data_IF_175466565530
#
_entry.id   IF_175466565530
#
_cell.length_a   1.000
_cell.length_b   1.000
_cell.length_c   1.000
_cell.angle_alpha   90.00
_cell.angle_beta   90.00
_cell.angle_gamma   90.00
#
_symmetry.space_group_name_H-M   'P 1'
#
loop_
_entity.id
_entity.type
_entity.pdbx_description
1 polymer ?
#
# COMPACT_ATOMS: atom_id res chain seq x y z
N UNK A 1 -23.29 -34.79 -30.43
CA UNK A 1 -23.93 -33.21 -29.34
C UNK A 1 -23.22 -33.11 -28.01
N UNK A 2 -22.25 -32.41 -27.99
CA UNK A 2 -21.30 -32.07 -26.83
C UNK A 2 -20.81 -30.60 -27.15
N UNK A 3 -20.88 -29.69 -27.87
CA UNK A 3 -20.31 -28.29 -27.97
C UNK A 3 -21.20 -27.07 -27.32
N UNK A 4 -22.54 -27.38 -26.85
CA UNK A 4 -23.71 -26.80 -26.66
C UNK A 4 -23.25 -26.88 -24.82
N UNK A 5 -22.55 -27.62 -24.18
CA UNK A 5 -22.83 -27.52 -23.02
C UNK A 5 -21.01 -27.28 -22.54
N UNK A 6 -20.19 -27.60 -23.24
CA UNK A 6 -18.84 -26.79 -22.81
C UNK A 6 -18.61 -25.37 -22.97
N UNK A 7 -19.63 -24.75 -24.07
CA UNK A 7 -19.63 -23.12 -24.56
C UNK A 7 -20.56 -22.35 -23.00
N UNK A 8 -21.23 -23.30 -22.28
CA UNK A 8 -21.84 -22.58 -21.13
C UNK A 8 -20.83 -22.81 -19.83
N UNK A 9 -20.35 -24.21 -19.73
CA UNK A 9 -19.06 -24.10 -18.80
C UNK A 9 -17.97 -22.93 -18.83
N UNK A 10 -17.60 -22.69 -20.19
CA UNK A 10 -16.65 -21.34 -20.26
C UNK A 10 -17.04 -20.19 -20.01
N UNK A 11 -18.62 -20.06 -20.27
CA UNK A 11 -19.44 -18.81 -19.99
C UNK A 11 -19.58 -18.18 -18.21
N UNK A 12 -19.86 -19.64 -17.76
CA UNK A 12 -19.97 -19.55 -16.09
C UNK A 12 -18.75 -19.24 -16.01
N UNK A 13 -17.37 -19.94 -15.96
CA UNK A 13 -16.44 -19.80 -15.49
C UNK A 13 -15.79 -18.42 -15.54
N UNK A 14 -16.09 -17.95 -17.01
CA UNK A 14 -15.99 -16.47 -17.11
C UNK A 14 -16.73 -15.16 -16.15
N UNK A 15 -18.23 -15.47 -16.50
CA UNK A 15 -18.97 -14.88 -15.05
C UNK A 15 -18.42 -15.04 -13.69
N UNK A 16 -18.21 -15.89 -13.26
CA UNK A 16 -17.16 -16.36 -11.60
C UNK A 16 -16.10 -15.02 -12.31
N UNK A 17 -15.21 -15.17 -13.31
CA UNK A 17 -13.98 -14.78 -12.91
C UNK A 17 -14.35 -13.13 -13.05
N UNK A 18 -15.32 -12.59 -13.61
CA UNK A 18 -15.52 -11.20 -13.73
C UNK A 18 -16.44 -10.85 -12.11
N UNK A 19 -17.42 -11.34 -11.88
CA UNK A 19 -17.69 -11.63 -10.50
C UNK A 19 -16.66 -10.69 -9.60
N UNK A 20 -15.69 -11.92 -9.64
CA UNK A 20 -14.39 -11.61 -8.16
C UNK A 20 -13.35 -10.89 -8.81
N UNK A 21 -13.56 -10.49 -10.29
CA UNK A 21 -12.55 -9.00 -10.22
C UNK A 21 -13.57 -7.80 -9.96
N UNK A 22 -14.85 -7.70 -10.13
CA UNK A 22 -15.80 -6.48 -10.13
C UNK A 22 -15.95 -6.64 -8.11
N UNK A 23 -15.96 -7.60 -7.52
CA UNK A 23 -15.80 -7.47 -5.87
C UNK A 23 -14.32 -7.25 -5.40
N UNK A 24 -13.71 -7.52 -6.34
CA UNK A 24 -12.14 -6.67 -6.13
C UNK A 24 -12.04 -5.43 -5.87
N UNK A 25 -12.18 -5.25 -7.06
CA UNK A 25 -12.28 -3.66 -7.43
C UNK A 25 -13.54 -2.83 -6.44
N UNK A 26 -14.77 -3.34 -6.39
CA UNK A 26 -15.12 -2.68 -4.88
C UNK A 26 -14.77 -3.08 -3.56
N UNK A 27 -14.14 -3.44 -3.50
CA UNK A 27 -13.63 -4.08 -1.42
C UNK A 27 -12.07 -3.13 -1.79
N UNK A 28 -11.41 -3.07 -2.96
CA UNK A 28 -10.33 -2.01 -2.70
C UNK A 28 -11.07 -0.36 -2.76
N UNK A 29 -11.48 -0.42 -3.80
CA UNK A 29 -12.27 0.86 -3.40
C UNK A 29 -13.42 1.80 -1.89
N UNK A 30 -13.35 0.85 -1.62
CA UNK A 30 -14.49 0.90 0.01
C UNK A 30 -13.81 0.56 0.72
N UNK A 31 -13.53 -0.49 0.59
CA UNK A 31 -12.55 -1.14 2.54
C UNK A 31 -11.20 -1.36 2.78
N UNK A 32 -10.79 -1.39 3.62
CA UNK A 32 -9.26 -2.02 4.40
C UNK A 32 -9.29 -3.66 4.05
N UNK A 33 -9.79 -4.63 3.40
CA UNK A 33 -10.18 -5.59 3.00
C UNK A 33 -8.57 -6.22 2.20
N UNK A 34 -7.44 -6.31 2.61
CA UNK A 34 -6.38 -7.34 1.96
C UNK A 34 -6.56 -8.88 2.29
N UNK A 35 -6.93 -9.81 1.25
CA UNK A 35 -6.96 -10.98 1.55
C UNK A 35 -5.65 -11.61 1.17
N UNK A 36 -4.14 -11.02 0.63
CA UNK A 36 -3.26 -11.30 0.32
C UNK A 36 -2.34 -12.16 1.58
N UNK A 37 -2.11 -13.38 1.06
CA UNK A 37 -1.60 -14.51 2.11
C UNK A 37 -0.03 -14.23 2.42
N UNK A 38 0.77 -13.20 1.69
CA UNK A 38 1.91 -12.35 1.83
C UNK A 38 2.26 -11.89 3.31
N UNK A 39 1.18 -11.61 4.28
CA UNK A 39 1.00 -11.08 5.79
C UNK A 39 1.93 -12.09 6.49
N UNK A 40 1.94 -13.22 6.10
CA UNK A 40 2.42 -14.49 7.22
C UNK A 40 4.39 -14.37 6.81
N UNK A 41 4.86 -13.75 6.03
CA UNK A 41 5.99 -14.45 6.15
C UNK A 41 7.13 -13.20 5.92
N UNK A 42 6.53 -11.84 6.15
CA UNK A 42 7.88 -10.93 6.27
C UNK A 42 8.25 -10.86 7.66
N UNK A 43 9.53 -11.35 7.75
CA UNK A 43 9.80 -10.54 8.93
C UNK A 43 10.09 -8.77 8.97
N UNK A 44 9.56 -8.50 10.30
CA UNK A 44 10.34 -7.31 11.14
C UNK A 44 8.87 -5.72 10.77
N UNK A 45 8.04 -6.31 9.69
CA UNK A 45 7.00 -5.14 9.01
C UNK A 45 5.60 -4.78 10.05
N UNK A 46 5.68 -5.52 11.08
CA UNK A 46 4.53 -5.14 12.48
C UNK A 46 5.03 -3.73 13.40
N UNK A 47 6.77 -3.82 12.89
CA UNK A 47 7.05 -1.77 13.47
C UNK A 47 6.17 -1.00 12.79
N UNK A 48 5.96 -1.10 11.80
CA UNK A 48 5.21 0.28 10.85
C UNK A 48 4.35 0.51 11.39
N UNK A 49 4.07 1.94 11.12
CA UNK A 49 3.15 2.68 11.86
C UNK A 49 2.34 3.72 10.73
N UNK A 50 1.12 3.00 10.59
CA UNK A 50 0.24 4.15 9.75
C UNK A 50 -0.31 5.27 10.47
N UNK A 51 0.32 6.68 10.01
CA UNK A 51 -0.51 7.71 11.07
C UNK A 51 -1.25 8.85 10.18
N UNK A 52 -2.24 8.95 10.68
CA UNK A 52 -3.31 9.97 9.58
C UNK A 52 -2.69 11.24 10.66
N UNK A 53 -2.27 12.46 9.87
CA UNK A 53 -2.01 13.22 10.81
C UNK A 53 -3.05 14.30 10.94
N UNK A 54 -4.15 14.69 10.16
CA UNK A 54 -4.94 15.22 10.72
C UNK A 54 -6.21 14.71 11.67
N UNK A 55 -6.10 13.29 11.38
CA UNK A 55 -7.19 12.75 12.84
C UNK A 55 -6.52 12.54 14.19
N UNK A 56 -4.75 12.67 14.04
CA UNK A 56 -4.10 12.41 15.26
C UNK A 56 -4.03 11.65 15.86
N UNK A 57 -4.33 10.40 14.68
CA UNK A 57 -4.46 9.05 15.07
C UNK A 57 -3.63 7.56 14.37
N UNK A 58 -3.24 6.85 15.10
CA UNK A 58 -1.83 5.99 14.59
C UNK A 58 -2.45 4.91 14.16
N UNK A 59 -2.48 4.38 13.26
CA UNK A 59 -2.89 2.39 12.79
C UNK A 59 -1.92 1.48 12.66
N UNK A 60 -2.02 0.24 13.37
CA UNK A 60 -1.31 -0.47 13.14
C UNK A 60 -1.77 -1.89 11.97
N UNK A 61 -0.77 -2.47 11.03
CA UNK A 61 -2.00 -3.67 9.92
C UNK A 61 -2.41 -4.27 11.16
N UNK A 62 -3.55 -5.20 10.38
CA UNK A 62 -3.92 -6.24 10.66
C UNK A 62 -4.54 -6.90 9.89
N UNK A 63 -5.27 -8.77 9.78
CA UNK A 63 -5.50 -9.65 8.86
C UNK A 63 -7.35 -8.32 8.21
N UNK A 64 -7.13 -7.53 8.65
CA UNK A 64 -9.11 -6.76 8.29
C UNK A 64 -8.44 -5.14 7.59
N UNK A 65 -6.92 -5.17 7.55
CA UNK A 65 -6.70 -3.73 6.81
C UNK A 65 -6.07 -2.97 8.49
N UNK A 66 -6.50 -1.71 8.06
CA UNK A 66 -5.56 -1.09 9.53
C UNK A 66 -6.50 -1.16 10.36
N UNK A 67 -5.94 -1.69 11.38
CA UNK A 67 -6.71 -0.80 13.23
C UNK A 67 -6.07 0.16 14.01
N UNK A 68 -6.93 1.15 14.47
CA UNK A 68 -6.23 1.56 15.70
C UNK A 68 -5.25 1.37 16.99
N UNK A 69 -4.41 1.75 17.66
CA UNK A 69 -4.24 0.90 18.66
C UNK A 69 -3.81 1.95 19.85
N UNK A 70 -4.33 1.88 20.82
CA UNK A 70 -3.47 2.66 21.94
C UNK A 70 -2.35 2.86 22.25
N UNK A 71 -1.32 1.84 22.11
CA UNK A 71 -0.04 2.19 22.55
C UNK A 71 0.50 2.39 21.78
N UNK A 72 0.59 3.33 20.27
CA UNK A 72 1.33 3.82 18.93
C UNK A 72 1.29 4.89 19.60
N UNK A 73 2.87 5.54 19.86
CA UNK A 73 3.36 6.88 19.84
C UNK A 73 3.77 7.21 18.48
N UNK A 74 2.92 7.82 17.87
CA UNK A 74 3.48 8.30 16.54
C UNK A 74 3.91 9.85 16.05
N UNK A 75 4.41 10.38 15.61
CA UNK A 75 5.58 11.45 15.41
C UNK A 75 4.10 11.96 13.92
N UNK A 76 3.37 13.05 14.47
CA UNK A 76 2.49 13.10 13.22
C UNK A 76 2.70 14.34 12.09
N UNK A 77 4.85 14.20 12.32
CA UNK A 77 5.58 15.16 11.09
C UNK A 77 5.12 14.13 9.98
N UNK A 78 5.33 14.72 8.62
CA UNK A 78 5.08 14.13 7.75
C UNK A 78 6.47 13.13 7.12
N UNK A 79 7.38 13.58 7.10
CA UNK A 79 9.08 12.94 6.62
C UNK A 79 10.08 13.77 7.70
N UNK A 80 10.36 12.98 8.34
CA UNK A 80 11.22 13.26 9.99
C UNK A 80 12.70 13.32 9.21
N UNK A 81 13.38 13.06 8.02
CA UNK A 81 14.35 13.12 7.61
C UNK A 81 14.40 14.62 6.37
N UNK A 82 13.76 15.93 6.87
CA UNK A 82 14.27 16.24 5.64
C UNK A 82 13.28 16.75 4.39
N UNK A 83 12.40 15.76 4.08
CA UNK A 83 11.58 16.00 2.93
C UNK A 83 12.28 15.46 1.29
N UNK A 84 11.61 15.94 0.66
CA UNK A 84 12.47 16.14 -0.62
C UNK A 84 13.85 15.96 -0.71
N UNK A 85 14.26 16.60 0.47
CA UNK A 85 15.81 17.17 0.48
C UNK A 85 16.93 15.77 1.41
N UNK A 86 15.95 14.99 2.10
CA UNK A 86 16.21 13.86 2.63
C UNK A 86 16.90 12.79 2.26
N UNK A 87 18.15 12.41 3.13
CA UNK A 87 18.77 10.93 2.91
C UNK A 87 18.20 9.70 2.43
N UNK A 88 16.88 10.03 3.13
CA UNK A 88 15.92 8.47 2.83
C UNK A 88 15.12 8.43 1.42
N UNK A 89 14.70 9.82 0.94
CA UNK A 89 14.03 10.16 -0.21
C UNK A 89 14.89 9.95 -1.50
N UNK A 90 16.51 10.37 -1.24
CA UNK A 90 17.76 9.99 -2.17
C UNK A 90 18.25 8.56 -2.31
N UNK A 91 17.55 8.18 -1.57
CA UNK A 91 18.35 6.71 -1.40
C UNK A 91 17.13 5.33 -2.09
N UNK A 92 15.88 6.00 -1.71
CA UNK A 92 14.00 5.74 -2.68
C UNK A 92 14.45 6.23 -4.23
N UNK A 93 14.35 6.96 -4.28
CA UNK A 93 14.44 7.49 -5.80
C UNK A 93 15.39 6.41 -6.67
N UNK A 94 16.53 6.65 -5.82
CA UNK A 94 17.67 5.86 -6.97
C UNK A 94 17.14 4.21 -7.25
N UNK A 95 16.53 4.14 -6.52
CA UNK A 95 15.82 2.64 -6.90
C UNK A 95 14.59 2.66 -7.82
N UNK A 96 13.87 3.57 -7.05
CA UNK A 96 12.42 3.12 -7.60
C UNK A 96 11.53 4.12 -8.77
N UNK A 97 12.45 4.80 -9.08
CA UNK A 97 12.23 6.28 -10.01
C UNK A 97 10.97 6.50 -9.75
N UNK A 98 10.81 8.00 -8.99
CA UNK A 98 9.80 8.33 -8.90
C UNK A 98 9.13 9.03 -10.63
N UNK A 99 7.78 8.66 -10.24
CA UNK A 99 7.22 8.82 -11.20
C UNK A 99 6.20 10.31 -10.89
N UNK A 100 6.37 11.07 -10.10
CA UNK A 100 5.50 11.81 -8.99
C UNK A 100 4.14 11.15 -8.31
N UNK A 101 4.14 10.08 -8.08
CA UNK A 101 2.72 9.41 -7.59
C UNK A 101 3.41 9.15 -5.84
N UNK A 102 4.67 9.58 -5.50
CA UNK A 102 5.38 9.11 -4.49
C UNK A 102 4.36 9.93 -3.22
N UNK A 103 3.84 9.26 -1.67
CA UNK A 103 3.32 10.01 -1.18
C UNK A 103 4.02 10.00 -0.02
N UNK A 104 4.01 9.23 0.97
CA UNK A 104 5.71 9.45 2.45
C UNK A 104 6.19 8.55 2.31
N UNK A 105 7.17 8.23 3.06
CA UNK A 105 8.50 7.65 3.58
C UNK A 105 9.00 7.15 4.54
N UNK A 106 9.62 6.36 5.23
CA UNK A 106 9.93 6.24 6.26
C UNK A 106 11.45 5.02 6.54
N UNK A 107 12.75 5.65 7.17
CA UNK A 107 13.71 4.39 6.61
C UNK A 107 13.15 3.80 7.91
N UNK A 108 13.92 2.19 7.91
CA UNK A 108 13.25 1.26 8.98
C UNK A 108 14.88 1.85 9.93
N UNK A 109 14.59 1.60 11.16
CA UNK A 109 15.46 1.62 12.58
C UNK A 109 17.16 1.11 12.07
N UNK A 110 17.44 0.37 11.84
CA UNK A 110 18.66 -0.19 11.04
C UNK A 110 18.92 0.23 9.47
N UNK A 111 18.34 0.71 9.35
CA UNK A 111 18.14 1.62 7.68
C UNK A 111 18.92 0.89 6.68
N UNK A 112 18.53 -0.37 6.99
CA UNK A 112 18.18 -1.69 5.98
C UNK A 112 17.60 -1.66 4.77
N UNK A 113 16.23 -0.84 5.08
CA UNK A 113 14.82 -0.74 4.49
C UNK A 113 13.99 0.48 4.63
N UNK A 114 13.12 0.82 3.66
CA UNK A 114 12.44 1.97 3.38
C UNK A 114 10.74 1.65 3.12
N UNK A 115 10.00 1.79 4.21
CA UNK A 115 8.90 1.69 3.83
C UNK A 115 8.56 2.91 3.17
N UNK A 116 7.50 3.06 2.09
CA UNK A 116 6.56 4.07 1.23
C UNK A 116 5.60 4.25 0.82
N UNK A 117 4.62 4.97 0.36
CA UNK A 117 3.70 4.86 -0.18
C UNK A 117 3.44 5.47 -1.71
N UNK A 118 2.56 5.02 -2.63
CA UNK A 118 2.78 5.04 -3.96
C UNK A 118 0.82 5.18 -4.34
N UNK A 119 0.87 6.24 -5.07
CA UNK A 119 -0.41 6.70 -5.36
C UNK A 119 -0.88 5.90 -7.01
N UNK A 120 -1.77 5.49 -7.57
CA UNK A 120 -1.91 4.70 -8.99
C UNK A 120 -3.12 5.91 -9.07
N UNK A 121 -3.31 6.46 -10.01
CA UNK A 121 -3.94 7.39 -10.60
C UNK A 121 -4.93 6.77 -11.61
N UNK A 122 -5.72 7.16 -11.70
CA UNK A 122 -7.02 7.00 -12.88
C UNK A 122 -6.72 7.18 -13.90
N UNK A 123 -5.68 8.38 -14.36
CA UNK A 123 -5.54 9.12 -15.81
C UNK A 123 -4.36 9.83 -15.37
N UNK A 124 -2.94 9.70 -15.80
CA UNK A 124 -1.60 10.55 -15.63
C UNK A 124 -2.21 11.66 -16.14
N UNK A 125 -3.06 12.01 -16.77
CA UNK A 125 -3.24 13.81 -16.96
C UNK A 125 -3.84 14.05 -15.62
N UNK A 126 -4.39 13.53 -15.39
CA UNK A 126 -4.94 13.82 -13.98
C UNK A 126 -4.36 13.79 -12.97
N UNK A 127 -3.13 13.70 -12.25
CA UNK A 127 -2.40 12.84 -10.81
C UNK A 127 -2.86 13.11 -9.74
N UNK A 128 -3.64 13.98 -9.66
CA UNK A 128 -4.18 14.50 -8.20
C UNK A 128 -5.37 13.32 -8.05
N UNK A 129 -6.11 12.76 -8.91
CA UNK A 129 -7.22 11.68 -8.99
C UNK A 129 -6.57 10.10 -8.84
N UNK A 130 -6.12 10.32 -7.52
CA UNK A 130 -5.47 8.53 -7.11
C UNK A 130 -7.02 7.85 -7.00
N UNK A 131 -6.84 6.76 -7.30
CA UNK A 131 -7.81 5.42 -7.55
C UNK A 131 -7.44 4.83 -6.15
N UNK A 132 -6.52 4.14 -5.88
CA UNK A 132 -5.78 3.02 -4.52
C UNK A 132 -4.25 3.86 -4.66
N UNK A 133 -3.56 3.81 -3.35
CA UNK A 133 -2.39 3.45 -2.85
C UNK A 133 -2.22 2.41 -2.07
N UNK A 134 -0.60 2.08 -2.82
CA UNK A 134 -0.26 0.74 -2.38
C UNK A 134 1.01 1.72 -1.30
N UNK A 135 1.12 1.03 -0.11
CA UNK A 135 2.51 0.55 0.36
C UNK A 135 3.33 -0.20 0.69
N UNK A 136 4.25 0.30 0.38
CA UNK A 136 5.33 -0.97 -0.27
C UNK A 136 7.13 -0.78 1.17
N UNK A 137 7.43 -1.73 0.79
CA UNK A 137 8.76 -1.83 1.70
C UNK A 137 9.79 -2.19 0.40
N UNK A 138 10.94 -1.42 0.38
CA UNK A 138 11.87 -1.84 -0.14
C UNK A 138 12.84 -1.88 0.86
N UNK A 139 13.76 -3.54 0.33
CA UNK A 139 15.00 -3.90 1.15
C UNK A 139 16.67 -2.88 0.55
N UNK A 140 17.08 -2.48 0.83
CA UNK A 140 18.31 -1.68 0.63
C UNK A 140 19.50 -2.61 0.48
N UNK A 141 19.45 -3.68 0.64
CA UNK A 141 20.77 -4.89 0.40
C UNK A 141 20.50 -5.54 -0.98
N UNK A 142 19.34 -5.61 -1.73
CA UNK A 142 19.02 -5.97 -2.89
C UNK A 142 18.20 -5.86 -3.91
N UNK A 143 17.37 -4.44 -3.04
CA UNK A 143 16.55 -3.70 -4.02
C UNK A 143 15.22 -4.36 -4.57
N UNK A 144 14.57 -5.31 -3.89
CA UNK A 144 13.30 -5.77 -3.69
C UNK A 144 12.72 -5.09 -3.23
N UNK A 145 11.09 -4.98 -3.49
CA UNK A 145 10.18 -4.61 -3.23
C UNK A 145 8.87 -5.32 -2.74
N UNK A 146 8.68 -5.31 -1.87
CA UNK A 146 7.42 -5.80 -1.08
C UNK A 146 6.08 -5.43 -1.11
N UNK A 147 5.58 -5.25 -1.16
CA UNK A 147 3.62 -4.52 -1.61
C UNK A 147 3.14 -4.81 -0.28
N UNK A 148 2.99 -4.08 0.75
CA UNK A 148 2.92 -4.78 1.76
C UNK A 148 1.09 -4.31 2.53
N UNK A 149 0.61 -3.44 1.69
CA UNK A 149 -0.83 -3.04 1.86
C UNK A 149 -1.44 -2.19 0.73
N UNK A 150 -2.24 -2.45 0.39
CA UNK A 150 -3.07 -1.60 -0.46
C UNK A 150 -4.52 -0.91 0.11
N UNK A 151 -4.65 0.22 -0.09
CA UNK A 151 -5.74 1.12 0.90
C UNK A 151 -6.56 1.74 -0.49
N UNK A 152 -7.82 2.31 -0.07
CA UNK A 152 -8.71 3.71 -1.21
C UNK A 152 -7.83 4.92 -1.04
N UNK A 153 -8.09 5.43 -1.96
CA UNK A 153 -7.80 7.16 -2.56
C UNK A 153 -7.94 7.75 -1.03
N UNK A 154 -8.78 7.54 -0.34
CA UNK A 154 -8.99 8.36 0.76
C UNK A 154 -7.77 8.30 2.29
N UNK A 155 -7.13 7.04 1.86
CA UNK A 155 -6.14 6.98 2.85
C UNK A 155 -4.94 7.93 2.13
N UNK A 156 -4.88 8.53 1.40
CA UNK A 156 -3.57 9.39 0.57
C UNK A 156 -2.54 10.26 1.27
N UNK A 157 -3.64 10.50 2.91
CA UNK A 157 -2.75 11.15 4.11
C UNK A 157 -2.55 10.50 4.55
N UNK A 158 -1.99 9.10 4.92
CA UNK A 158 -1.67 8.18 5.60
C UNK A 158 -0.04 8.42 5.39
N UNK A 159 0.20 9.20 6.49
CA UNK A 159 2.01 9.14 6.81
C UNK A 159 2.61 7.45 7.18
N UNK A 160 3.89 7.43 7.21
CA UNK A 160 4.78 6.00 7.65
C UNK A 160 5.95 6.23 8.78
N UNK A 161 6.12 5.37 9.51
CA UNK A 161 6.84 5.71 10.61
C UNK A 161 7.53 4.41 11.08
N UNK A 162 8.63 4.03 11.60
CA UNK A 162 9.09 2.62 11.89
C UNK A 162 8.92 2.86 13.59
N UNK A 163 8.68 1.53 14.17
CA UNK A 163 9.03 1.44 15.91
C UNK A 163 9.94 0.29 16.00
#
# INVERSE_FOLDING_TARGET
MKKKSFGRLVLKGAAVVLLVLFIKEVVLYHTYLDFSQDYRQVDNYEGIVFKHEYKRTAYKRCFWGLKTTADVTADFSRNNDGGFDGETYKKLIAVIHDSGHLGSWAASPDGTKIVYSEGHVIDELEPTYIRYIDFKVLDLQDNSITLIFTAPAEETSLGLEWQ
#
